data_IF_107583901864
#
_entry.id   IF_107583901864
#
_cell.length_a   1.000
_cell.length_b   1.000
_cell.length_c   1.000
_cell.angle_alpha   90.00
_cell.angle_beta   90.00
_cell.angle_gamma   90.00
#
_symmetry.space_group_name_H-M   'P 1'
#
loop_
_entity.id
_entity.type
_entity.pdbx_description
1 polymer ?
#
# COMPACT_ATOMS: atom_id res chain seq x y z
N UNK A 1 -13.61 -16.61 -3.84
CA UNK A 1 -13.49 -15.58 -3.00
C UNK A 1 -12.42 -15.76 -2.31
N UNK A 2 -11.31 -15.64 -2.05
CA UNK A 2 -10.69 -15.95 -0.42
C UNK A 2 -10.96 -14.75 0.40
N UNK A 3 -10.73 -15.84 1.94
CA UNK A 3 -10.81 -14.65 2.63
C UNK A 3 -9.86 -14.58 3.98
N UNK A 4 -9.21 -14.13 3.52
CA UNK A 4 -8.38 -14.00 5.41
C UNK A 4 -8.50 -12.98 6.01
N UNK A 5 -8.32 -13.91 7.48
CA UNK A 5 -8.22 -13.47 8.72
C UNK A 5 -6.69 -12.49 8.71
N UNK A 6 -6.92 -11.37 8.49
CA UNK A 6 -5.59 -10.34 9.29
C UNK A 6 -5.82 -10.48 10.77
N UNK A 7 -7.15 -10.13 11.02
CA UNK A 7 -7.31 -10.16 12.61
C UNK A 7 -8.40 -11.21 12.70
N UNK A 8 -8.20 -12.28 13.98
CA UNK A 8 -9.43 -13.48 13.96
C UNK A 8 -10.44 -12.77 14.15
N UNK A 9 -10.29 -11.58 15.42
CA UNK A 9 -11.30 -10.37 16.10
C UNK A 9 -12.34 -9.36 15.58
N UNK A 10 -11.58 -9.18 14.09
CA UNK A 10 -12.18 -8.43 13.64
C UNK A 10 -13.86 -7.64 13.57
N UNK A 11 -13.94 -6.52 13.33
CA UNK A 11 -15.35 -6.32 13.32
C UNK A 11 -15.61 -5.66 11.84
N UNK A 12 -14.88 -5.85 11.16
CA UNK A 12 -15.31 -5.04 9.41
C UNK A 12 -14.38 -6.36 8.90
N UNK A 13 -15.24 -6.95 7.76
CA UNK A 13 -14.79 -7.36 6.20
C UNK A 13 -14.59 -6.38 5.46
N UNK A 14 -13.50 -6.30 4.68
CA UNK A 14 -12.94 -5.44 3.53
C UNK A 14 -13.42 -6.59 2.42
N UNK A 15 -14.22 -6.76 1.69
CA UNK A 15 -14.77 -7.07 0.33
C UNK A 15 -13.89 -6.51 -0.99
N UNK A 16 -12.26 -6.63 -0.99
CA UNK A 16 -11.86 -5.96 -2.56
C UNK A 16 -11.69 -6.58 -3.86
N UNK A 17 -11.98 -5.95 -4.90
CA UNK A 17 -12.31 -6.70 -5.95
C UNK A 17 -13.61 -8.06 -5.96
N UNK A 18 -14.62 -7.81 -5.32
CA UNK A 18 -14.93 -9.11 -4.64
C UNK A 18 -14.57 -10.50 -5.41
N UNK A 19 -12.84 -10.33 -5.10
CA UNK A 19 -11.75 -11.72 -5.01
C UNK A 19 -11.83 -12.11 -3.71
N UNK A 20 -11.69 -10.86 -2.86
CA UNK A 20 -10.68 -11.14 -1.60
C UNK A 20 -11.30 -10.53 -0.45
N UNK A 21 -11.80 -11.07 0.42
CA UNK A 21 -11.66 -10.99 1.77
C UNK A 21 -11.16 -10.26 2.90
N UNK A 22 -10.68 -9.23 3.47
CA UNK A 22 -9.70 -9.42 4.44
C UNK A 22 -10.70 -8.94 5.76
N UNK A 23 -10.39 -9.36 6.62
CA UNK A 23 -10.94 -9.13 8.40
C UNK A 23 -10.37 -8.54 8.90
N UNK A 24 -10.36 -7.22 9.64
CA UNK A 24 -9.74 -6.60 9.92
C UNK A 24 -10.69 -5.49 11.31
N UNK A 25 -9.61 -4.59 12.40
CA UNK A 25 -10.33 -3.67 12.97
C UNK A 25 -10.06 -2.66 11.97
N UNK A 26 -11.94 -1.95 12.61
CA UNK A 26 -11.89 -0.68 11.37
C UNK A 26 -11.51 0.37 12.75
N UNK A 27 -11.13 0.27 13.69
CA UNK A 27 -10.66 1.21 14.78
C UNK A 27 -9.20 1.39 14.08
N UNK A 28 -8.53 0.12 14.28
CA UNK A 28 -7.02 0.44 13.62
C UNK A 28 -7.20 1.11 12.00
N UNK A 29 -8.00 0.89 11.55
CA UNK A 29 -7.85 1.50 10.02
C UNK A 29 -8.66 3.18 10.10
N UNK A 30 -9.24 3.42 11.20
CA UNK A 30 -9.18 5.12 11.37
C UNK A 30 -8.48 5.69 12.05
N UNK A 31 -7.64 5.21 12.59
CA UNK A 31 -6.47 5.82 13.37
C UNK A 31 -5.24 5.96 12.54
N UNK A 32 -5.47 5.01 11.54
CA UNK A 32 -3.98 5.34 10.68
C UNK A 32 -4.29 6.05 9.45
N UNK A 33 -5.70 6.32 8.95
CA UNK A 33 -6.05 6.25 7.29
C UNK A 33 -7.23 7.51 7.75
N UNK A 34 -7.31 8.84 6.96
CA UNK A 34 -8.08 9.87 7.35
C UNK A 34 -9.00 9.08 6.66
N UNK A 35 -9.06 8.73 5.80
CA UNK A 35 -9.93 8.40 4.55
C UNK A 35 -11.08 7.23 5.08
N UNK A 36 -10.02 6.36 5.87
CA UNK A 36 -11.19 5.12 6.12
C UNK A 36 -11.69 6.26 7.70
N UNK A 37 -11.00 7.26 8.21
CA UNK A 37 -11.82 8.17 9.07
C UNK A 37 -12.84 8.63 9.05
N UNK A 38 -12.97 8.93 7.77
CA UNK A 38 -13.83 10.09 7.20
C UNK A 38 -15.22 8.64 6.73
N UNK A 39 -14.93 7.78 5.83
CA UNK A 39 -15.53 6.86 4.99
C UNK A 39 -16.78 6.10 6.38
N UNK A 40 -15.76 5.51 7.71
CA UNK A 40 -16.03 4.60 8.46
C UNK A 40 -16.78 5.94 9.88
N UNK A 41 -17.05 6.83 9.15
CA UNK A 41 -17.89 8.12 10.52
C UNK A 41 -19.16 7.83 10.25
N UNK A 42 -19.69 8.02 11.59
CA UNK A 42 -21.32 7.85 11.77
C UNK A 42 -22.42 8.55 10.77
N UNK A 43 -21.61 9.32 9.81
CA UNK A 43 -22.89 10.12 8.66
C UNK A 43 -23.14 9.68 7.51
N UNK A 44 -22.26 8.50 7.83
CA UNK A 44 -21.68 7.64 6.36
C UNK A 44 -22.86 6.46 6.68
N UNK A 45 -23.02 6.10 5.75
CA UNK A 45 -23.80 4.70 5.34
C UNK A 45 -23.21 3.06 5.90
N UNK A 46 -21.82 3.19 5.69
CA UNK A 46 -21.11 2.25 6.25
C UNK A 46 -20.80 2.56 7.48
N UNK A 47 -20.25 4.01 8.02
CA UNK A 47 -20.03 3.77 10.16
C UNK A 47 -21.57 3.74 10.25
N UNK A 48 -22.15 3.84 10.04
CA UNK A 48 -23.94 3.38 10.44
C UNK A 48 -24.19 1.97 10.41
N UNK A 49 -23.40 0.99 9.48
CA UNK A 49 -23.48 -0.10 9.14
C UNK A 49 -22.13 -0.49 10.59
N UNK A 50 -21.53 -0.40 10.68
CA UNK A 50 -20.61 -0.52 11.97
C UNK A 50 -21.42 -0.40 13.50
N UNK A 51 -22.27 0.23 13.05
CA UNK A 51 -22.82 0.30 14.99
C UNK A 51 -23.44 -1.22 15.02
N UNK A 52 -22.77 -1.15 16.01
CA UNK A 52 -23.62 -3.13 16.07
C UNK A 52 -22.62 -4.14 15.69
N UNK A 53 -21.97 -4.13 14.69
CA UNK A 53 -20.86 -4.48 14.22
C UNK A 53 -19.88 -5.19 15.52
N UNK A 54 -19.65 -6.67 15.49
CA UNK A 54 -18.87 -7.59 16.26
C UNK A 54 -17.98 -8.18 15.71
N UNK A 55 -17.36 -8.71 16.29
CA UNK A 55 -16.81 -9.95 16.05
C UNK A 55 -17.11 -11.26 15.39
N UNK A 56 -18.55 -11.36 16.23
CA UNK A 56 -19.64 -12.64 16.04
C UNK A 56 -20.38 -12.18 14.80
N UNK A 57 -20.40 -10.85 14.44
CA UNK A 57 -21.59 -10.30 12.96
C UNK A 57 -20.29 -9.16 12.64
N UNK A 58 -19.16 -9.27 12.17
CA UNK A 58 -18.95 -8.28 11.23
C UNK A 58 -19.35 -7.13 10.34
N UNK A 59 -18.89 -6.18 10.14
CA UNK A 59 -19.64 -5.23 8.91
C UNK A 59 -18.80 -5.75 7.41
N UNK A 60 -19.64 -5.82 6.28
CA UNK A 60 -18.99 -5.41 5.23
C UNK A 60 -18.68 -4.10 5.02
N UNK A 61 -17.43 -3.88 3.87
CA UNK A 61 -17.31 -2.62 3.23
C UNK A 61 -16.58 -3.01 2.02
N UNK A 62 -17.16 -2.98 0.88
CA UNK A 62 -16.76 -2.93 -0.60
C UNK A 62 -15.78 -2.17 -1.60
N UNK A 63 -15.06 -2.58 -1.72
CA UNK A 63 -13.56 -1.91 -2.33
C UNK A 63 -13.34 -2.80 -3.84
N UNK A 64 -14.47 -2.59 -4.74
CA UNK A 64 -14.50 -2.59 -6.14
C UNK A 64 -13.32 -2.43 -6.76
N UNK A 65 -12.54 -1.42 -6.59
CA UNK A 65 -11.63 -0.73 -7.29
C UNK A 65 -10.13 -0.40 -7.22
N UNK A 66 -10.01 -1.54 -5.77
CA UNK A 66 -8.72 -1.71 -5.22
C UNK A 66 -7.95 -2.51 -5.03
N UNK A 67 -6.73 -2.62 -5.36
CA UNK A 67 -5.98 -3.66 -5.80
C UNK A 67 -5.92 -5.17 -4.69
N UNK A 68 -6.06 -5.77 -4.70
CA UNK A 68 -6.35 -7.15 -3.44
C UNK A 68 -4.94 -7.37 -3.19
N UNK A 69 -3.91 -7.78 -3.73
CA UNK A 69 -2.60 -8.17 -2.76
C UNK A 69 -2.22 -6.48 -2.29
N UNK A 70 -2.20 -5.45 -3.02
CA UNK A 70 -1.83 -4.04 -1.97
C UNK A 70 -2.44 -3.80 -1.04
N UNK A 71 -4.30 -3.95 -0.97
CA UNK A 71 -4.67 -3.72 0.00
C UNK A 71 -4.62 -4.94 1.41
N UNK A 72 -4.27 -5.87 1.01
CA UNK A 72 -3.45 -7.23 2.00
C UNK A 72 -2.63 -6.90 2.94
N UNK A 73 -1.68 -6.40 1.73
CA UNK A 73 -0.51 -5.88 2.58
C UNK A 73 -0.39 -4.73 3.40
N UNK A 74 -1.21 -3.45 2.48
CA UNK A 74 -1.49 -2.15 3.79
C UNK A 74 -2.37 -2.66 4.96
N UNK A 75 -3.37 -4.02 5.25
CA UNK A 75 -3.89 -4.63 6.25
C UNK A 75 -2.85 -5.03 6.67
N UNK A 76 -2.15 -5.93 6.12
CA UNK A 76 -0.69 -6.96 7.42
C UNK A 76 -0.20 -5.76 8.17
N UNK A 77 0.47 -4.16 7.16
CA UNK A 77 1.25 -3.83 8.17
C UNK A 77 0.54 -2.36 8.96
N UNK A 78 -0.47 -2.24 8.84
CA UNK A 78 -1.62 -1.63 9.98
C UNK A 78 -1.92 -2.11 10.91
N UNK A 79 -1.90 -3.51 10.83
CA UNK A 79 -2.37 -3.79 11.67
C UNK A 79 -0.77 -4.99 12.59
N UNK A 80 -0.05 -4.65 12.47
CA UNK A 80 1.09 -5.68 12.05
C UNK A 80 0.93 -6.63 12.38
N UNK A 81 0.81 -7.41 11.36
CA UNK A 81 0.56 -8.28 11.46
C UNK A 81 1.40 -9.74 10.46
N UNK A 82 2.35 -10.39 10.38
CA UNK A 82 2.66 -11.34 9.23
C UNK A 82 3.58 -11.00 7.93
N UNK A 83 3.48 -9.57 7.83
CA UNK A 83 4.04 -9.35 6.78
C UNK A 83 5.69 -9.26 7.03
N UNK A 84 6.13 -9.51 5.55
CA UNK A 84 8.00 -9.77 5.35
C UNK A 84 7.82 -8.96 3.77
N UNK A 85 9.73 -8.64 4.21
CA UNK A 85 9.96 -8.06 3.44
C UNK A 85 9.67 -8.49 1.90
N UNK A 86 9.77 -9.73 1.58
CA UNK A 86 9.24 -10.29 0.25
C UNK A 86 7.94 -9.89 0.30
N UNK A 87 7.35 -9.79 0.48
CA UNK A 87 5.77 -8.91 0.05
C UNK A 87 6.46 -7.75 -0.49
N UNK A 88 7.37 -6.89 -0.24
CA UNK A 88 7.84 -5.88 -1.53
C UNK A 88 8.13 -6.72 -2.48
N UNK A 89 7.65 -7.79 -3.09
CA UNK A 89 7.72 -8.85 -4.23
C UNK A 89 8.50 -7.84 -4.96
N UNK A 90 8.50 -7.00 -5.62
CA UNK A 90 9.38 -5.62 -7.20
C UNK A 90 8.84 -4.67 -6.71
N UNK A 91 9.56 -4.01 -7.39
CA UNK A 91 9.36 -2.60 -7.97
C UNK A 91 8.09 -2.02 -8.05
N UNK A 92 6.61 -3.12 -9.02
CA UNK A 92 5.61 -2.61 -9.32
C UNK A 92 5.11 -3.27 -8.10
N UNK A 93 4.88 -4.34 -7.91
CA UNK A 93 3.74 -4.82 -6.25
C UNK A 93 4.32 -3.74 -5.05
N UNK A 94 5.31 -2.74 -4.99
CA UNK A 94 5.76 -1.38 -3.77
C UNK A 94 4.75 -0.89 -4.66
N UNK A 95 4.76 0.15 -5.90
CA UNK A 95 3.82 0.87 -6.28
C UNK A 95 2.78 0.84 -6.05
N UNK A 96 2.21 -0.52 -6.36
CA UNK A 96 0.55 -0.74 -6.21
C UNK A 96 0.45 -0.22 -4.51
N UNK A 97 0.69 -0.64 -3.69
CA UNK A 97 1.26 -0.62 -2.32
C UNK A 97 1.30 0.95 -2.17
N UNK A 98 1.91 1.57 -2.63
CA UNK A 98 2.11 2.76 -2.21
C UNK A 98 0.99 3.58 -2.85
N UNK A 99 0.51 3.08 -3.69
CA UNK A 99 -0.90 4.13 -4.53
C UNK A 99 -2.16 3.90 -3.65
N UNK A 100 -2.39 2.36 -2.99
CA UNK A 100 -3.33 2.03 -1.85
C UNK A 100 -3.01 2.98 -0.57
N UNK A 101 -1.97 3.15 -0.23
CA UNK A 101 -1.53 3.90 0.72
C UNK A 101 -1.66 5.16 0.44
N UNK A 102 -1.52 5.85 -0.85
CA UNK A 102 -1.47 7.26 -0.48
C UNK A 102 -3.01 7.42 -0.89
N UNK A 103 -3.93 7.04 -1.77
CA UNK A 103 -5.28 6.90 -1.99
C UNK A 103 -5.99 6.86 -0.38
N UNK A 104 -5.55 5.94 0.65
CA UNK A 104 -6.32 6.02 1.74
C UNK A 104 -5.56 7.14 2.58
N UNK A 105 -4.52 7.51 2.40
CA UNK A 105 -4.01 8.62 3.31
C UNK A 105 -3.39 8.17 4.50
N UNK A 106 -2.33 7.17 4.52
CA UNK A 106 -1.68 6.45 5.19
C UNK A 106 -0.25 6.38 5.39
N UNK A 107 0.18 6.78 4.38
CA UNK A 107 1.89 6.63 4.50
C UNK A 107 2.61 7.10 5.61
N UNK A 108 1.88 8.13 6.48
CA UNK A 108 2.73 7.88 8.05
C UNK A 108 2.95 6.63 8.57
N UNK A 109 1.25 6.30 8.86
CA UNK A 109 1.52 4.94 9.46
C UNK A 109 2.29 3.69 8.98
N UNK A 110 2.48 3.80 7.64
CA UNK A 110 3.27 2.62 7.22
C UNK A 110 4.82 2.65 6.96
N UNK A 111 5.47 4.14 7.00
CA UNK A 111 6.74 4.83 6.92
C UNK A 111 7.58 3.74 7.62
N UNK A 112 7.84 2.93 8.27
CA UNK A 112 8.90 2.05 8.76
C UNK A 112 8.86 0.46 7.80
N UNK A 113 7.79 0.14 7.58
CA UNK A 113 7.81 -0.89 5.98
C UNK A 113 8.05 -0.52 4.92
N UNK A 114 7.74 0.75 4.80
CA UNK A 114 8.06 1.70 3.51
C UNK A 114 9.29 1.77 3.09
N UNK A 115 10.49 2.29 4.79
CA UNK A 115 11.59 2.95 4.42
C UNK A 115 12.70 1.12 4.71
N UNK A 116 12.00 0.44 5.47
CA UNK A 116 12.35 -1.02 5.09
C UNK A 116 12.76 -1.55 3.42
N UNK A 117 11.50 -1.48 2.74
CA UNK A 117 11.21 -1.85 1.54
C UNK A 117 12.16 -0.63 0.25
N UNK A 118 12.28 0.33 0.75
CA UNK A 118 13.36 1.16 0.02
C UNK A 118 14.67 0.54 0.45
N UNK A 119 15.39 0.42 1.47
CA UNK A 119 16.40 -0.33 2.06
C UNK A 119 16.68 -1.08 0.50
N UNK A 120 15.90 -2.38 0.93
CA UNK A 120 15.92 -3.53 0.00
C UNK A 120 16.11 -3.17 -1.39
N UNK A 121 15.33 -2.33 -1.80
CA UNK A 121 15.91 -2.02 -3.27
C UNK A 121 16.86 -1.03 -3.53
N UNK A 122 17.50 -0.22 -2.23
CA UNK A 122 18.69 0.40 -2.59
C UNK A 122 20.04 -0.76 -2.71
N UNK A 123 19.84 -1.77 -1.59
CA UNK A 123 20.89 -2.39 -1.86
C UNK A 123 20.59 -3.82 -3.29
N UNK A 124 19.68 -3.76 -3.30
CA UNK A 124 19.74 -4.58 -5.15
C UNK A 124 20.37 -3.66 -6.24
N UNK A 125 20.71 -2.01 -6.08
CA UNK A 125 21.14 -1.46 -6.90
C UNK A 125 21.11 -1.46 -8.38
N UNK A 126 21.24 -0.83 -9.42
CA UNK A 126 21.35 -1.11 -10.73
C UNK A 126 22.17 -2.25 -11.55
N UNK A 127 22.63 -3.29 -10.89
CA UNK A 127 23.00 -4.17 -11.30
C UNK A 127 21.75 -4.90 -11.23
N UNK A 128 20.42 -4.54 -10.45
CA UNK A 128 19.62 -5.97 -10.68
C UNK A 128 18.12 -5.02 -10.52
N UNK A 129 17.97 -3.71 -10.58
CA UNK A 129 16.82 -2.59 -10.80
C UNK A 129 17.12 -1.97 -12.44
N UNK A 130 16.09 -2.12 -12.77
CA UNK A 130 15.94 -1.84 -14.61
C UNK A 130 15.44 0.10 -14.35
N UNK A 131 15.83 0.95 -14.96
CA UNK A 131 15.26 1.93 -15.30
C UNK A 131 13.95 2.82 -15.36
N UNK A 132 13.17 1.28 -15.71
CA UNK A 132 12.04 1.07 -15.69
C UNK A 132 11.52 1.32 -14.50
N UNK A 133 11.99 0.03 -13.65
CA UNK A 133 11.90 -0.30 -11.82
C UNK A 133 12.22 0.65 -11.11
N UNK A 134 13.29 1.96 -11.47
CA UNK A 134 13.69 2.76 -10.87
C UNK A 134 12.48 4.17 -10.71
N UNK A 135 12.10 3.83 -12.24
CA UNK A 135 11.07 5.06 -12.13
C UNK A 135 9.55 4.73 -11.27
N UNK A 136 9.66 3.09 -11.09
CA UNK A 136 8.71 2.68 -10.18
C UNK A 136 8.42 3.17 -8.78
N UNK A 137 9.86 2.93 -8.16
CA UNK A 137 10.14 3.33 -7.27
C UNK A 137 9.96 4.61 -6.71
N UNK A 138 10.60 5.55 -7.67
CA UNK A 138 10.64 6.73 -7.35
C UNK A 138 9.10 7.32 -7.47
N UNK A 139 8.27 7.06 -8.37
CA UNK A 139 6.71 6.96 -7.90
C UNK A 139 6.25 6.76 -6.90
N UNK A 140 6.72 5.33 -6.39
CA UNK A 140 6.68 5.17 -4.89
C UNK A 140 6.78 6.09 -4.19
N UNK A 141 7.77 7.03 -3.67
CA UNK A 141 8.76 7.80 -2.93
C UNK A 141 7.79 8.67 -2.87
N UNK A 142 6.75 9.10 -3.70
CA UNK A 142 6.09 10.49 -3.72
C UNK A 142 4.74 10.18 -3.51
N UNK A 143 4.02 8.79 -3.49
CA UNK A 143 2.67 8.25 -3.18
C UNK A 143 3.08 8.43 -1.68
N UNK A 144 4.24 8.13 -1.00
CA UNK A 144 4.48 7.63 0.26
C UNK A 144 5.13 9.14 1.19
N UNK A 145 5.00 10.07 0.72
CA UNK A 145 5.62 11.55 1.03
C UNK A 145 6.81 11.18 1.53
N UNK A 146 8.25 10.44 0.83
CA UNK A 146 9.51 10.51 1.20
C UNK A 146 10.38 11.29 0.55
N UNK A 147 10.10 12.57 0.22
CA UNK A 147 11.53 13.50 0.05
C UNK A 147 12.89 12.53 -0.27
N UNK A 148 13.15 12.62 1.00
CA UNK A 148 14.20 11.88 1.38
C UNK A 148 14.93 10.61 0.09
N UNK A 149 13.92 9.76 0.13
CA UNK A 149 14.32 8.30 -0.59
C UNK A 149 14.39 8.88 -1.83
N UNK A 150 13.27 9.36 -2.36
CA UNK A 150 13.17 9.98 -3.45
C UNK A 150 14.44 10.90 -4.03
N UNK A 151 15.13 11.71 -3.35
CA UNK A 151 16.43 12.19 -3.79
C UNK A 151 17.41 11.16 -3.83
N UNK A 152 17.64 10.49 -2.77
CA UNK A 152 18.64 9.24 -2.78
C UNK A 152 18.18 8.50 -4.31
N UNK A 153 17.12 8.02 -4.76
CA UNK A 153 16.87 7.09 -6.31
C UNK A 153 16.81 8.27 -7.21
N UNK A 154 16.38 9.39 -7.09
CA UNK A 154 16.85 10.23 -8.33
C UNK A 154 18.31 10.60 -8.63
N UNK A 155 19.23 10.76 -7.50
CA UNK A 155 20.73 10.47 -7.72
C UNK A 155 21.18 9.76 -8.38
N UNK A 156 20.49 8.04 -8.08
CA UNK A 156 21.26 7.03 -8.49
C UNK A 156 20.78 7.23 -10.01
N UNK A 157 19.43 7.63 -10.41
CA UNK A 157 19.08 7.47 -11.79
C UNK A 157 20.04 8.61 -12.83
N UNK A 158 19.90 9.82 -12.26
CA UNK A 158 21.18 10.66 -12.72
C UNK A 158 22.30 10.45 -12.92
N UNK A 159 23.27 9.40 -12.03
CA UNK A 159 24.62 9.18 -12.02
C UNK A 159 24.68 7.87 -13.20
N UNK A 160 23.71 6.83 -12.65
CA UNK A 160 24.09 5.56 -13.73
C UNK A 160 23.61 5.52 -15.22
N UNK A 161 22.52 6.37 -15.72
CA UNK A 161 21.61 6.47 -16.81
C UNK A 161 22.05 7.58 -17.47
N UNK A 162 22.39 7.76 -18.88
CA UNK A 162 22.58 8.43 -19.78
C UNK A 162 21.27 9.71 -20.15
N UNK A 163 21.35 10.55 -20.93
CA UNK A 163 20.04 11.66 -21.08
C UNK A 163 19.23 10.30 -22.55
N UNK A 164 19.82 9.32 -23.44
CA UNK A 164 19.67 9.01 -24.05
C UNK A 164 18.49 7.49 -23.72
N UNK A 165 19.18 7.02 -22.96
CA UNK A 165 18.50 5.78 -21.95
C UNK A 165 17.16 5.97 -21.36
N UNK A 166 17.03 7.93 -20.43
CA UNK A 166 15.71 8.23 -20.14
C UNK A 166 14.88 8.83 -21.73
N UNK A 167 15.47 9.46 -22.81
CA UNK A 167 14.69 9.86 -23.55
C UNK A 167 13.78 8.14 -23.71
N UNK A 168 14.31 7.09 -24.49
CA UNK A 168 13.69 5.99 -25.06
C UNK A 168 13.30 5.36 -24.34
N UNK A 169 13.04 5.69 -22.76
CA UNK A 169 12.01 4.86 -21.62
C UNK A 169 10.88 5.47 -21.30
N UNK A 170 10.64 6.19 -22.58
CA UNK A 170 9.25 7.27 -22.67
C UNK A 170 8.11 6.34 -23.93
N UNK A 171 9.21 6.13 -24.80
CA UNK A 171 8.22 5.15 -25.71
C UNK A 171 7.24 3.78 -25.59
N UNK A 172 7.78 3.23 -24.89
CA UNK A 172 6.67 2.12 -24.95
C UNK A 172 5.54 2.59 -23.92
N UNK A 173 4.79 3.45 -24.31
CA UNK A 173 3.21 3.60 -24.25
C UNK A 173 2.09 3.05 -25.02
#
# INVERSE_FOLDING_TARGET
>A
MECFDIVDEGDIILEVQSSVKLRVYSQVLRLNSTVFSAMLGKDWAEGKALIGATAGAPCCLKLPEDDAEAMKLLCLVLHNRNYTLSDCRSPSAFLNYAEVTDKYNCAKAVRLFSDACFHYFEKMGPARISLQEYAMILQATVRLDNATRFTIFADVVIFHWNISDLLNARCDE
#
